data_IF_405161923406
#
_entry.id   IF_405161923406
#
_cell.length_a   1.000
_cell.length_b   1.000
_cell.length_c   1.000
_cell.angle_alpha   90.00
_cell.angle_beta   90.00
_cell.angle_gamma   90.00
#
_symmetry.space_group_name_H-M   'P 1'
#
loop_
_entity.id
_entity.type
_entity.pdbx_description
1 polymer ?
#
# COMPACT_ATOMS: atom_id res chain seq x y z
N UNK A 1 31.04 -4.03 4.23
CA UNK A 1 29.67 -3.87 4.54
C UNK A 1 28.92 -3.67 3.82
N UNK A 2 28.09 -4.90 2.86
CA UNK A 2 27.37 -4.76 1.84
C UNK A 2 25.91 -4.06 2.11
N UNK A 3 24.89 -3.30 2.73
CA UNK A 3 23.92 -2.66 2.72
C UNK A 3 23.00 -3.48 1.53
N UNK A 4 22.42 -4.41 1.85
CA UNK A 4 21.75 -4.95 0.99
C UNK A 4 20.66 -4.33 0.77
N UNK A 5 20.38 -3.68 -0.01
CA UNK A 5 19.24 -2.31 -0.19
C UNK A 5 17.86 -3.23 -0.12
N UNK A 6 17.39 -4.06 0.76
CA UNK A 6 16.08 -4.82 0.30
C UNK A 6 15.27 -3.86 0.13
N UNK A 7 14.65 -3.89 -1.02
CA UNK A 7 13.15 -2.95 -0.99
C UNK A 7 11.89 -3.50 -0.37
N UNK A 8 11.82 -3.39 0.62
CA UNK A 8 10.98 -3.45 2.07
C UNK A 8 9.66 -2.51 1.82
N UNK A 9 8.38 -3.16 2.21
CA UNK A 9 6.99 -2.38 2.73
C UNK A 9 6.75 -2.96 4.19
N UNK A 10 5.78 -2.01 4.35
CA UNK A 10 5.68 -1.62 6.14
C UNK A 10 3.88 -2.38 6.03
N UNK A 11 3.96 -3.52 6.98
CA UNK A 11 2.45 -3.85 7.22
C UNK A 11 1.95 -3.00 8.32
N UNK A 12 1.34 -2.08 8.27
CA UNK A 12 0.34 -1.49 8.91
C UNK A 12 -0.95 -1.55 9.09
N UNK A 13 -1.27 -2.06 10.89
CA UNK A 13 -2.27 -2.45 11.18
C UNK A 13 -3.65 -1.29 10.86
N UNK A 14 -4.43 -1.66 10.97
CA UNK A 14 -5.51 -1.29 10.73
C UNK A 14 -6.78 -1.38 12.10
N UNK A 15 -8.21 -0.58 12.13
CA UNK A 15 -9.21 -0.66 13.04
C UNK A 15 -9.67 -2.34 12.47
N UNK A 16 -9.98 -2.98 13.09
CA UNK A 16 -11.12 -4.40 13.20
C UNK A 16 -10.28 -5.29 12.14
N UNK A 17 -9.23 -6.26 12.88
CA UNK A 17 -8.66 -6.84 12.18
C UNK A 17 -7.62 -6.87 10.83
N UNK A 18 -7.71 -5.87 10.12
CA UNK A 18 -7.33 -5.28 8.72
C UNK A 18 -6.05 -5.13 8.94
N UNK A 19 -5.69 -5.02 7.71
CA UNK A 19 -4.18 -4.71 7.51
C UNK A 19 -4.00 -4.08 6.30
N UNK A 20 -3.05 -3.17 6.13
CA UNK A 20 -2.57 -2.48 4.44
C UNK A 20 -1.24 -2.83 4.58
N UNK A 21 -0.90 -2.71 3.43
CA UNK A 21 0.97 -2.62 2.82
C UNK A 21 1.15 -1.40 2.32
N UNK A 22 2.24 -0.51 3.43
CA UNK A 22 2.86 0.95 2.44
C UNK A 22 4.16 0.54 1.82
N UNK A 23 4.09 1.17 0.98
CA UNK A 23 5.08 0.82 -0.33
C UNK A 23 5.17 2.25 -0.98
N UNK A 24 6.36 2.93 -0.69
CA UNK A 24 7.02 4.47 -1.35
C UNK A 24 5.78 5.33 -0.87
N UNK A 25 5.84 5.42 0.40
CA UNK A 25 4.21 6.56 0.55
C UNK A 25 2.99 5.50 0.49
N UNK A 26 2.46 5.11 -0.26
CA UNK A 26 1.78 4.42 -1.29
C UNK A 26 1.00 3.31 -0.12
N UNK A 27 -0.31 3.06 -0.18
CA UNK A 27 -0.92 1.89 0.76
C UNK A 27 -1.80 0.75 -0.87
N UNK A 28 -1.17 -0.68 -0.68
CA UNK A 28 -1.55 -1.65 -1.23
C UNK A 28 -2.20 -2.59 -0.30
N UNK A 29 -3.33 -3.08 -1.19
CA UNK A 29 -4.06 -4.43 -0.44
C UNK A 29 -3.71 -5.88 -1.50
N UNK A 30 -3.90 -7.03 -0.71
CA UNK A 30 -4.09 -7.91 -1.43
C UNK A 30 -5.05 -8.30 -2.49
N UNK A 31 -5.03 -8.63 -3.76
CA UNK A 31 -6.18 -8.84 -4.92
C UNK A 31 -6.46 -9.68 -4.85
N UNK A 32 -5.67 -11.24 -4.34
CA UNK A 32 -6.06 -12.63 -4.69
C UNK A 32 -5.83 -13.45 -4.02
N UNK A 33 -6.60 -14.66 -3.18
CA UNK A 33 -6.41 -15.66 -2.46
C UNK A 33 -5.06 -15.76 -2.47
N UNK A 34 -3.73 -16.14 -3.33
CA UNK A 34 -2.60 -16.48 -3.24
C UNK A 34 -1.48 -15.41 -2.76
N UNK A 35 -2.23 -13.69 -2.57
CA UNK A 35 -1.22 -13.33 -1.73
C UNK A 35 -0.16 -12.90 -2.53
N UNK A 36 0.14 -13.03 -4.18
CA UNK A 36 0.92 -12.52 -4.85
C UNK A 36 0.84 -11.07 -5.59
N UNK A 37 -0.07 -10.63 -5.30
CA UNK A 37 -0.33 -9.37 -6.27
C UNK A 37 -1.11 -8.80 -5.41
N UNK A 38 -0.03 -7.68 -5.29
CA UNK A 38 -0.98 -6.18 -4.22
C UNK A 38 -1.28 -4.75 -4.89
N UNK A 39 -2.66 -4.70 -5.42
CA UNK A 39 -2.80 -3.84 -5.43
C UNK A 39 -3.33 -2.01 -5.06
N UNK A 40 -2.19 -1.08 -5.66
CA UNK A 40 -3.07 0.82 -4.80
C UNK A 40 -4.78 0.28 -4.25
N UNK A 41 -4.49 0.66 -2.49
CA UNK A 41 -5.45 0.63 -2.18
C UNK A 41 -6.68 2.02 -2.68
N UNK A 42 -6.18 2.55 -3.88
CA UNK A 42 -7.03 3.77 -4.72
C UNK A 42 -7.29 3.21 -5.96
N UNK A 43 -7.21 1.81 -6.35
CA UNK A 43 -7.03 1.17 -7.75
C UNK A 43 -8.50 1.85 -8.35
N UNK A 44 -9.72 1.88 -7.31
CA UNK A 44 -11.16 1.78 -7.98
C UNK A 44 -11.47 3.53 -8.05
N UNK A 45 -10.83 4.30 -6.82
CA UNK A 45 -11.47 5.74 -7.02
C UNK A 45 -10.62 6.49 -7.30
N UNK A 46 -9.44 6.42 -7.69
CA UNK A 46 -8.61 7.21 -8.80
C UNK A 46 -8.29 6.21 -9.93
N UNK A 47 -8.63 5.12 -10.32
CA UNK A 47 -8.17 4.13 -11.45
C UNK A 47 -6.71 4.03 -11.72
N UNK A 48 -6.35 4.05 -10.31
CA UNK A 48 -4.69 3.57 -10.29
C UNK A 48 -4.39 2.51 -10.70
N UNK A 49 -3.38 1.89 -11.62
CA UNK A 49 -3.01 0.85 -12.26
C UNK A 49 -1.61 -0.13 -11.21
N UNK A 50 -1.01 0.84 -10.27
CA UNK A 50 -0.08 0.80 -9.76
C UNK A 50 -0.21 -0.38 -8.75
N UNK A 51 0.70 -1.87 -9.06
CA UNK A 51 0.44 -2.73 -8.18
C UNK A 51 2.03 -3.74 -7.53
N UNK A 52 2.40 -4.22 -6.51
CA UNK A 52 4.11 -4.93 -6.43
C UNK A 52 3.02 -6.48 -6.76
N UNK A 53 4.08 -7.12 -7.16
CA UNK A 53 4.28 -8.64 -7.49
C UNK A 53 5.23 -9.41 -6.19
N UNK A 54 4.41 -10.26 -5.53
CA UNK A 54 5.61 -10.89 -4.73
C UNK A 54 5.32 -12.53 -4.97
N UNK A 55 6.72 -13.40 -4.21
CA UNK A 55 7.03 -14.09 -4.49
C UNK A 55 6.47 -15.22 -3.83
N UNK A 56 6.94 -16.25 -3.60
CA UNK A 56 6.11 -17.32 -2.59
C UNK A 56 6.56 -17.36 -1.08
N UNK A 57 7.45 -16.48 -1.00
CA UNK A 57 8.00 -16.03 0.20
C UNK A 57 7.59 -14.46 0.72
N UNK A 58 7.16 -13.90 0.08
CA UNK A 58 6.76 -12.11 0.12
C UNK A 58 7.96 -11.32 -0.56
N UNK A 59 8.97 -11.79 -1.12
CA UNK A 59 9.63 -10.63 -1.65
C UNK A 59 9.23 -10.34 -2.77
N UNK A 60 9.68 -8.92 -2.76
CA UNK A 60 9.07 -8.37 -4.16
C UNK A 60 9.86 -8.46 -5.56
N UNK A 61 8.80 -9.33 -6.48
CA UNK A 61 9.14 -9.43 -7.63
C UNK A 61 9.48 -8.25 -8.43
N UNK A 62 8.48 -7.71 -8.57
CA UNK A 62 8.18 -6.49 -9.45
C UNK A 62 7.72 -5.54 -8.88
N UNK A 63 7.54 -4.33 -8.54
CA UNK A 63 6.93 -2.78 -8.47
C UNK A 63 6.42 -1.96 -9.33
N UNK A 64 4.95 -1.57 -9.90
CA UNK A 64 4.97 -1.08 -10.63
C UNK A 64 4.39 0.10 -9.95
N UNK A 65 5.23 1.58 -9.66
CA UNK A 65 4.61 2.95 -8.73
C UNK A 65 4.35 3.49 -9.27
N UNK A 66 3.97 3.58 -10.72
CA UNK A 66 3.52 5.06 -11.44
C UNK A 66 1.96 4.89 -11.06
N UNK A 67 1.67 6.13 -10.15
CA UNK A 67 0.35 6.06 -9.74
C UNK A 67 -0.12 7.70 -10.20
N UNK A 68 -1.76 7.92 -10.23
CA UNK A 68 -2.40 8.38 -11.26
C UNK A 68 -2.77 9.69 -10.10
N UNK A 69 -2.49 9.48 -8.46
CA UNK A 69 -2.67 10.93 -7.51
C UNK A 69 -1.77 10.67 -6.51
N UNK A 70 -1.59 11.43 -5.91
CA UNK A 70 -0.96 12.29 -4.40
C UNK A 70 -1.28 11.16 -3.54
N UNK A 71 -0.06 10.48 -2.58
CA UNK A 71 0.11 9.39 -2.05
C UNK A 71 -1.43 9.96 -0.61
N UNK A 72 -1.85 8.80 -0.57
CA UNK A 72 -3.16 9.19 0.95
C UNK A 72 -2.53 9.84 2.23
N UNK A 73 -3.30 10.67 2.66
CA UNK A 73 -3.13 11.28 4.35
C UNK A 73 -3.33 10.33 5.13
N UNK A 74 -2.09 9.86 5.70
CA UNK A 74 -2.18 9.19 7.38
C UNK A 74 -2.46 9.90 8.60
N UNK A 75 -3.67 9.71 8.71
CA UNK A 75 -3.89 9.98 10.73
C UNK A 75 -4.05 9.01 11.29
N UNK A 76 -3.59 9.29 12.28
CA UNK A 76 -3.61 8.49 13.80
C UNK A 76 -4.72 8.23 14.08
N UNK A 77 -5.90 7.58 14.78
CA UNK A 77 -7.11 8.01 15.36
C UNK A 77 -6.43 8.04 16.99
N UNK A 78 -7.65 8.59 17.83
CA UNK A 78 -7.59 8.52 19.12
C UNK A 78 -7.89 7.12 19.73
N UNK A 79 -8.10 6.56 19.50
CA UNK A 79 -7.99 4.82 19.44
C UNK A 79 -6.97 3.99 19.02
N UNK A 80 -5.57 4.75 18.85
CA UNK A 80 -4.09 4.01 18.14
C UNK A 80 -4.29 3.51 17.22
N UNK A 81 -5.45 3.48 16.13
CA UNK A 81 -5.24 2.87 14.94
C UNK A 81 -4.72 3.88 13.75
N UNK A 82 -4.47 3.24 12.25
CA UNK A 82 -3.97 4.33 11.09
C UNK A 82 -5.49 4.51 10.47
N UNK A 83 -5.51 5.68 9.92
CA UNK A 83 -6.19 5.93 8.86
C UNK A 83 -5.77 6.35 7.38
N UNK A 84 -6.12 5.76 6.33
CA UNK A 84 -5.80 6.76 5.32
C UNK A 84 -6.34 6.79 4.18
N UNK A 85 -6.43 8.77 4.14
CA UNK A 85 -7.79 9.11 3.33
C UNK A 85 -6.93 10.07 2.44
N UNK A 86 -8.00 10.05 0.87
CA UNK A 86 -7.80 11.02 -0.29
C UNK A 86 -7.79 12.43 0.37
N UNK A 87 -6.60 13.05 -0.43
CA UNK A 87 -7.03 14.70 -0.42
C UNK A 87 -8.33 15.17 -0.89
N UNK A 88 -9.04 15.79 -0.35
CA UNK A 88 -10.41 16.37 -0.44
C UNK A 88 -10.12 17.34 -2.04
N UNK A 89 -10.51 16.62 -2.93
CA UNK A 89 -10.54 17.76 -3.97
C UNK A 89 -11.91 19.15 -3.70
N UNK A 90 -11.33 20.33 -4.06
CA UNK A 90 -12.06 21.14 -3.77
C UNK A 90 -12.92 21.75 -5.40
N UNK A 91 -13.75 21.20 -5.47
CA UNK A 91 -14.68 21.62 -6.64
C UNK A 91 -15.29 22.86 -6.76
#
# INVERSE_FOLDING_TARGET
MLFNNTIDYHVIPLAKNKSVIMYNSYTYSYHMKGKSLLRCSQKVSEKCRAFIKLDKHGNIMRAVTDHTHLPPICEMTGDGYYRFTKHKKFY
#
